data_IF_930663542844
#
_entry.id   IF_930663542844
#
_cell.length_a   1.000
_cell.length_b   1.000
_cell.length_c   1.000
_cell.angle_alpha   90.00
_cell.angle_beta   90.00
_cell.angle_gamma   90.00
#
_symmetry.space_group_name_H-M   'P 1'
#
loop_
_entity.id
_entity.type
_entity.pdbx_description
1 polymer ?
#
# COMPACT_ATOMS: atom_id res chain seq x y z
N UNK A 1 -23.04 -7.11 7.88
CA UNK A 1 -22.21 -6.27 6.88
C UNK A 1 -21.08 -6.74 6.23
N UNK A 2 -20.99 -6.85 4.73
CA UNK A 2 -20.24 -7.20 4.23
C UNK A 2 -19.05 -7.84 4.32
N UNK A 3 -18.56 -9.42 4.46
CA UNK A 3 -17.84 -10.14 4.63
C UNK A 3 -17.05 -9.96 3.11
N UNK A 4 -17.74 -9.32 2.20
CA UNK A 4 -17.36 -9.28 0.52
C UNK A 4 -16.11 -8.19 0.65
N UNK A 5 -15.75 -7.31 1.14
CA UNK A 5 -14.61 -6.24 1.15
C UNK A 5 -13.64 -7.54 1.48
N UNK A 6 -13.04 -8.17 2.01
CA UNK A 6 -11.32 -8.60 1.88
C UNK A 6 -11.66 -10.07 0.66
N UNK A 7 -12.63 -10.45 0.33
CA UNK A 7 -13.01 -10.93 -0.88
C UNK A 7 -12.33 -10.64 -2.13
N UNK A 8 -12.61 -9.05 -1.94
CA UNK A 8 -12.53 -8.17 -3.33
C UNK A 8 -11.45 -7.43 -3.40
N UNK A 9 -10.41 -7.48 -2.29
CA UNK A 9 -9.00 -7.44 -2.49
C UNK A 9 -8.11 -8.08 -3.28
N UNK A 10 -8.41 -9.54 -3.00
CA UNK A 10 -8.23 -10.82 -3.45
C UNK A 10 -7.91 -10.95 -4.99
N UNK A 11 -9.33 -10.29 -5.61
CA UNK A 11 -9.74 -10.48 -7.01
C UNK A 11 -8.87 -8.92 -7.61
N UNK A 12 -9.29 -7.96 -6.85
CA UNK A 12 -9.27 -6.17 -7.53
C UNK A 12 -7.17 -6.37 -7.10
N UNK A 13 -6.79 -6.90 -6.99
CA UNK A 13 -5.34 -6.83 -6.34
C UNK A 13 -4.80 -6.45 -7.78
N UNK A 14 -4.01 -5.30 -8.64
CA UNK A 14 -3.40 -5.23 -9.43
C UNK A 14 -2.08 -5.85 -9.41
N UNK A 15 -1.85 -6.20 -9.92
CA UNK A 15 -0.34 -6.56 -10.56
C UNK A 15 0.54 -5.36 -10.79
N UNK A 16 1.16 -4.63 -10.06
CA UNK A 16 2.07 -3.67 -10.15
C UNK A 16 3.18 -4.22 -10.42
N UNK A 17 3.47 -3.66 -11.90
CA UNK A 17 4.20 -4.20 -12.44
C UNK A 17 5.72 -3.26 -12.44
N UNK A 18 5.49 -1.98 -12.57
CA UNK A 18 6.39 -0.95 -13.13
C UNK A 18 6.07 -0.18 -11.77
N UNK A 19 4.77 0.38 -11.14
CA UNK A 19 4.20 1.15 -10.70
C UNK A 19 3.69 2.52 -10.74
N UNK A 20 4.12 2.70 -12.05
CA UNK A 20 4.26 4.12 -12.47
C UNK A 20 2.64 4.57 -12.69
N UNK A 21 1.83 4.06 -13.38
CA UNK A 21 0.29 4.31 -13.12
C UNK A 21 -0.23 4.07 -12.21
N UNK A 22 0.48 3.15 -11.05
CA UNK A 22 -0.71 2.81 -10.18
C UNK A 22 -0.29 3.96 -8.74
N UNK A 23 -1.53 4.27 -8.33
CA UNK A 23 -1.28 5.12 -6.77
C UNK A 23 -1.11 4.68 -6.08
N UNK A 24 -0.33 4.66 -4.96
CA UNK A 24 -0.04 4.44 -3.89
C UNK A 24 -1.43 4.32 -2.71
N UNK A 25 -1.93 5.54 -2.95
CA UNK A 25 -2.85 5.56 -1.63
C UNK A 25 -4.31 5.11 -2.42
N UNK A 26 -5.10 4.69 -3.41
CA UNK A 26 -6.12 4.67 -3.82
C UNK A 26 -6.04 3.32 -4.65
N UNK A 27 -4.91 2.97 -4.74
CA UNK A 27 -5.00 0.79 -5.77
C UNK A 27 -5.00 0.34 -5.05
N UNK A 28 -5.99 -0.84 -5.03
CA UNK A 28 -6.05 -2.28 -4.56
C UNK A 28 -4.56 -2.60 -4.35
N UNK A 29 -3.22 -2.40 -4.35
CA UNK A 29 -1.57 -3.29 -4.78
C UNK A 29 -1.46 -4.16 -3.18
N UNK A 30 -1.69 -3.77 -2.09
CA UNK A 30 -1.48 -4.43 -0.33
C UNK A 30 -2.97 -5.23 -0.58
N UNK A 31 -2.55 -6.31 -0.29
CA UNK A 31 -3.24 -6.90 0.51
C UNK A 31 -4.58 -6.14 1.34
N UNK A 32 -4.62 -5.36 1.77
CA UNK A 32 -4.87 -5.00 3.14
C UNK A 32 -5.84 -3.78 2.25
N UNK A 33 -5.99 -3.67 0.81
CA UNK A 33 -6.81 -2.93 -0.40
C UNK A 33 -6.06 -1.56 0.03
N UNK A 34 -7.28 -0.50 -0.45
CA UNK A 34 -6.45 0.87 -0.46
C UNK A 34 -5.81 1.47 0.78
N UNK A 35 -4.83 1.95 0.61
CA UNK A 35 -3.86 2.41 2.00
C UNK A 35 -4.75 3.45 2.53
N UNK A 36 -5.40 4.30 1.44
CA UNK A 36 -6.09 5.36 2.05
C UNK A 36 -7.22 5.24 3.04
N UNK A 37 -7.84 3.57 2.53
CA UNK A 37 -9.18 3.31 3.33
C UNK A 37 -8.55 2.60 4.62
N UNK A 38 -7.26 2.30 4.98
CA UNK A 38 -6.52 1.30 6.45
C UNK A 38 -6.08 2.50 7.36
N UNK A 39 -5.48 4.00 6.13
CA UNK A 39 -4.38 5.11 7.51
C UNK A 39 -5.69 5.78 7.47
N UNK A 40 -6.64 6.15 6.74
CA UNK A 40 -7.11 7.02 6.41
C UNK A 40 -6.57 8.93 6.43
N UNK A 41 -6.79 9.55 6.29
CA UNK A 41 -5.84 11.34 6.21
C UNK A 41 -4.71 11.17 6.64
N UNK A 42 -4.30 10.41 8.11
CA UNK A 42 -3.06 10.25 8.47
C UNK A 42 -1.88 9.57 8.06
N UNK A 43 -2.35 8.75 7.17
CA UNK A 43 -1.41 7.88 5.93
C UNK A 43 -0.25 8.47 5.59
N UNK A 44 -0.68 9.58 4.71
CA UNK A 44 0.17 10.30 4.10
C UNK A 44 1.27 11.15 4.55
N UNK A 45 0.60 11.54 6.04
CA UNK A 45 1.66 12.17 7.20
C UNK A 45 2.74 10.90 7.75
N UNK A 46 2.12 10.25 7.74
CA UNK A 46 2.50 9.15 9.04
C UNK A 46 4.00 8.56 7.73
N UNK A 47 3.26 8.40 6.71
CA UNK A 47 4.50 7.01 5.64
C UNK A 47 5.04 8.40 4.77
N UNK A 48 5.12 9.76 5.10
CA UNK A 48 5.89 10.96 4.48
C UNK A 48 5.77 10.25 2.60
N UNK A 49 4.61 10.67 2.10
CA UNK A 49 4.21 10.09 1.27
C UNK A 49 3.11 10.67 0.60
N UNK A 50 3.43 11.71 -0.71
CA UNK A 50 2.40 12.98 -0.90
C UNK A 50 1.14 11.67 -1.53
N UNK A 51 -0.39 12.29 -1.39
CA UNK A 51 -1.64 11.63 -1.77
C UNK A 51 -1.77 10.94 -3.42
N UNK A 52 -1.00 12.11 -4.02
CA UNK A 52 -1.06 11.80 -5.50
C UNK A 52 0.57 10.68 -5.64
N UNK A 53 1.31 10.35 -5.30
CA UNK A 53 2.20 9.36 -5.17
C UNK A 53 1.74 7.98 -5.56
N UNK A 54 2.91 7.58 -6.93
CA UNK A 54 3.00 6.45 -7.75
C UNK A 54 3.75 5.34 -6.90
N UNK A 55 2.75 4.31 -7.02
CA UNK A 55 3.59 3.10 -5.96
C UNK A 55 5.45 3.02 -6.64
N UNK A 56 5.40 2.95 -7.29
CA UNK A 56 7.30 3.73 -8.29
C UNK A 56 7.77 4.46 -7.06
N UNK A 57 7.00 5.58 -6.89
CA UNK A 57 8.09 6.52 -6.14
C UNK A 57 7.95 6.47 -4.65
N UNK A 58 6.96 5.37 -4.44
CA UNK A 58 7.63 4.86 -3.11
C UNK A 58 8.60 3.91 -2.74
N UNK A 59 8.53 2.99 -4.01
CA UNK A 59 10.01 2.01 -3.72
C UNK A 59 11.03 3.02 -4.51
N UNK A 60 12.25 2.12 -4.24
CA UNK A 60 13.48 2.57 -5.05
C UNK A 60 14.25 1.86 -4.47
N UNK A 61 14.87 1.13 -6.12
CA UNK A 61 15.76 0.18 -6.08
C UNK A 61 15.05 -1.14 -5.38
N UNK A 62 13.76 -1.50 -6.02
CA UNK A 62 13.27 -2.44 -5.66
C UNK A 62 13.42 -2.72 -3.87
N UNK A 63 13.30 -1.51 -3.43
CA UNK A 63 12.68 -1.49 -1.56
C UNK A 63 11.95 -0.55 -0.99
N UNK A 64 11.02 -0.73 -0.41
CA UNK A 64 10.12 -0.13 -0.34
C UNK A 64 11.07 1.13 1.01
N UNK A 65 10.59 2.57 0.44
CA UNK A 65 11.34 3.78 1.60
C UNK A 65 9.52 4.51 2.57
N UNK A 66 10.22 3.64 3.51
CA UNK A 66 8.78 3.95 4.22
C UNK A 66 9.81 4.49 5.74
N UNK A 67 9.26 5.40 6.22
CA UNK A 67 9.75 5.43 7.77
C UNK A 67 9.33 4.39 8.58
N UNK A 68 9.93 4.26 9.59
CA UNK A 68 9.63 3.38 10.85
C UNK A 68 8.30 3.43 11.24
N UNK A 69 7.82 2.32 10.90
CA UNK A 69 6.20 2.08 11.42
C UNK A 69 5.90 2.98 12.71
N UNK A 70 5.07 3.76 13.20
CA UNK A 70 4.76 4.09 14.53
C UNK A 70 3.29 4.00 15.28
N UNK A 71 2.83 3.05 14.03
CA UNK A 71 1.34 1.93 14.67
C UNK A 71 1.61 0.27 14.33
N UNK A 72 0.23 0.16 14.80
CA UNK A 72 -0.07 -1.26 14.09
C UNK A 72 -0.41 -1.97 13.10
N UNK A 73 -1.14 -0.42 12.45
CA UNK A 73 -1.29 -0.70 10.89
C UNK A 73 0.14 -0.60 10.40
N UNK A 74 0.30 -0.05 10.49
CA UNK A 74 2.07 0.52 9.89
C UNK A 74 3.22 -0.47 9.78
N UNK A 75 2.71 -1.55 11.14
CA UNK A 75 3.94 -2.32 11.27
C UNK A 75 3.69 -3.49 10.14
N UNK A 76 1.88 -3.92 9.94
CA UNK A 76 0.86 -4.85 9.57
C UNK A 76 1.19 -4.27 7.65
N UNK A 77 1.11 -3.27 7.92
CA UNK A 77 1.23 -2.68 6.01
C UNK A 77 2.93 -3.09 5.54
N UNK A 78 4.29 -2.62 6.27
CA UNK A 78 5.47 -2.63 6.35
C UNK A 78 5.71 -5.01 6.03
N UNK A 79 4.53 -5.81 6.86
CA UNK A 79 5.14 -7.32 6.61
C UNK A 79 4.62 -7.44 5.65
N UNK A 80 3.53 -7.10 5.11
CA UNK A 80 2.83 -7.49 3.93
C UNK A 80 3.44 -7.06 2.56
N UNK A 81 4.19 -5.81 2.52
CA UNK A 81 4.45 -5.06 1.65
C UNK A 81 6.34 -6.03 1.04
N UNK A 82 6.73 -6.08 2.14
CA UNK A 82 8.36 -7.37 2.09
C UNK A 82 7.79 -8.58 1.35
N UNK A 83 6.63 -9.17 1.53
CA UNK A 83 6.29 -10.24 0.79
C UNK A 83 5.85 -9.82 -0.94
N UNK A 84 4.91 -8.83 -1.21
CA UNK A 84 4.76 -8.26 -2.48
C UNK A 84 6.08 -7.94 -3.33
N UNK A 85 7.01 -7.92 -2.79
CA UNK A 85 8.53 -7.25 -4.10
C UNK A 85 9.20 -8.91 -4.09
N UNK A 86 9.03 -9.74 -3.41
CA UNK A 86 9.36 -11.09 -3.40
C UNK A 86 8.64 -12.08 -4.45
N UNK A 87 7.87 -11.75 -5.18
CA UNK A 87 6.75 -12.31 -6.38
C UNK A 87 7.34 -11.47 -7.68
#
# INVERSE_FOLDING_TARGET
MLQLKPMLNDFLRCLVRNGISSSFWYHTWALLGPLISVLEEHGPRMLRIRKDATVSEAVRDGNWVLPSARSPEAVTLQIDYSSSISR
#
